data_IF_153333362215
#
_entry.id   IF_153333362215
#
_cell.length_a   1.000
_cell.length_b   1.000
_cell.length_c   1.000
_cell.angle_alpha   90.00
_cell.angle_beta   90.00
_cell.angle_gamma   90.00
#
_symmetry.space_group_name_H-M   'P 1'
#
loop_
_entity.id
_entity.type
_entity.pdbx_description
1 polymer ?
#
# COMPACT_ATOMS: atom_id res chain seq x y z
N UNK A 1 -7.79 -19.73 -16.24
CA UNK A 1 -7.63 -18.43 -15.82
C UNK A 1 -8.14 -17.33 -17.01
N UNK A 2 -9.55 -16.44 -17.49
CA UNK A 2 -9.68 -16.23 -17.76
C UNK A 2 -8.50 -14.88 -18.60
N UNK A 3 -8.85 -15.10 -19.64
CA UNK A 3 -7.73 -13.79 -20.37
C UNK A 3 -8.35 -12.30 -19.87
N UNK A 4 -9.48 -12.02 -19.31
CA UNK A 4 -10.13 -10.67 -18.61
C UNK A 4 -9.71 -10.69 -17.42
N UNK A 5 -9.41 -11.50 -16.49
CA UNK A 5 -8.69 -11.73 -14.81
C UNK A 5 -6.99 -11.61 -15.09
N UNK A 6 -6.63 -12.20 -16.44
CA UNK A 6 -4.95 -12.24 -16.70
C UNK A 6 -4.54 -10.59 -16.85
N UNK A 7 -5.68 -10.12 -17.57
CA UNK A 7 -5.22 -8.48 -18.28
C UNK A 7 -5.19 -7.79 -17.45
N UNK A 8 -6.47 -8.22 -16.32
CA UNK A 8 -6.75 -7.09 -14.62
C UNK A 8 -5.93 -7.17 -13.61
N UNK A 9 -4.96 -8.59 -13.62
CA UNK A 9 -3.84 -8.80 -13.19
C UNK A 9 -2.82 -7.97 -13.42
N UNK A 10 -1.95 -7.90 -14.59
CA UNK A 10 -1.74 -7.70 -15.85
C UNK A 10 -1.18 -6.21 -15.33
N UNK A 11 -2.57 -5.24 -15.24
CA UNK A 11 -2.94 -3.85 -14.83
C UNK A 11 -2.55 -3.47 -13.80
N UNK A 12 -3.10 -4.39 -12.74
CA UNK A 12 -2.70 -4.04 -11.39
C UNK A 12 -1.25 -3.91 -10.70
N UNK A 13 -0.49 -5.34 -11.35
CA UNK A 13 0.66 -5.19 -10.87
C UNK A 13 1.55 -4.16 -11.86
N UNK A 14 1.04 -3.47 -12.54
CA UNK A 14 2.14 -2.84 -13.70
C UNK A 14 1.58 -1.13 -13.10
N UNK A 15 0.64 -0.67 -12.32
CA UNK A 15 0.06 0.14 -11.78
C UNK A 15 0.76 0.24 -10.18
N UNK A 16 1.05 -1.02 -9.79
CA UNK A 16 1.51 -1.18 -8.34
C UNK A 16 3.47 -1.02 -8.63
N UNK A 17 3.69 -1.24 -9.55
CA UNK A 17 4.90 -0.84 -10.08
C UNK A 17 5.32 0.33 -10.08
N UNK A 18 4.90 1.13 -10.92
CA UNK A 18 4.46 2.58 -10.68
C UNK A 18 4.43 3.07 -9.57
N UNK A 19 3.36 2.79 -8.75
CA UNK A 19 3.01 3.24 -7.12
C UNK A 19 4.33 3.12 -6.50
N UNK A 20 5.07 2.01 -6.40
CA UNK A 20 6.50 1.50 -5.60
C UNK A 20 7.45 2.74 -6.06
N UNK A 21 7.61 2.80 -7.99
CA UNK A 21 8.48 3.32 -8.30
C UNK A 21 8.42 5.02 -7.82
N UNK A 22 7.13 5.71 -7.32
CA UNK A 22 7.30 6.90 -6.94
C UNK A 22 7.48 6.99 -5.98
N UNK A 23 6.87 5.66 -4.66
CA UNK A 23 7.45 5.76 -3.05
C UNK A 23 8.95 6.03 -3.17
N UNK A 24 9.21 5.46 -3.62
CA UNK A 24 10.65 4.92 -3.67
C UNK A 24 11.91 5.96 -4.08
N UNK A 25 10.91 7.41 -5.36
CA UNK A 25 11.99 8.62 -5.71
C UNK A 25 11.38 9.68 -4.75
N UNK A 26 10.71 9.27 -3.40
CA UNK A 26 10.31 10.11 -2.79
C UNK A 26 10.98 9.77 -1.54
N UNK A 27 11.08 8.86 -1.21
CA UNK A 27 11.74 8.68 0.03
C UNK A 27 13.19 8.53 -0.26
N UNK A 28 13.84 8.56 -1.24
CA UNK A 28 15.46 8.97 -1.53
C UNK A 28 15.40 10.47 -1.93
N UNK A 29 14.43 11.18 -1.98
CA UNK A 29 14.36 12.59 -2.17
C UNK A 29 15.03 13.17 -0.43
N UNK A 30 13.80 12.64 0.16
CA UNK A 30 13.69 12.84 1.80
C UNK A 30 14.57 12.08 2.55
N UNK A 31 15.17 10.74 2.11
CA UNK A 31 16.14 10.41 3.12
C UNK A 31 17.81 10.14 2.28
N UNK A 32 17.85 10.42 1.24
CA UNK A 32 18.83 10.39 0.47
C UNK A 32 19.13 8.75 -0.19
N UNK A 33 19.69 7.61 0.82
CA UNK A 33 19.76 6.71 0.32
C UNK A 33 18.32 5.75 0.28
N UNK A 34 18.15 4.03 0.29
CA UNK A 34 17.32 3.49 0.36
C UNK A 34 17.95 2.20 1.24
N UNK A 35 17.40 2.65 2.47
CA UNK A 35 18.15 1.22 3.80
C UNK A 35 17.42 0.02 3.46
N UNK A 36 17.75 -1.11 4.01
CA UNK A 36 17.36 -2.31 4.07
C UNK A 36 15.63 -2.30 4.42
N UNK A 37 15.60 -1.56 5.46
CA UNK A 37 14.48 -1.33 6.13
C UNK A 37 13.23 -0.42 5.63
N UNK A 38 13.84 0.18 4.54
CA UNK A 38 13.02 0.92 3.87
C UNK A 38 12.62 0.13 2.67
N UNK A 39 13.20 -0.63 2.09
CA UNK A 39 13.06 -1.71 1.00
C UNK A 39 11.90 -2.27 2.05
N UNK A 40 12.23 -3.10 2.52
CA UNK A 40 11.07 -4.10 3.56
C UNK A 40 9.63 -3.27 3.66
N UNK A 41 9.69 -2.26 4.27
CA UNK A 41 8.86 -1.91 4.08
C UNK A 41 7.98 -1.07 3.38
N UNK A 42 8.74 -0.93 1.68
CA UNK A 42 7.98 -0.42 0.40
C UNK A 42 7.51 -1.87 -0.09
N UNK A 43 8.07 -2.96 0.39
CA UNK A 43 7.60 -4.13 -0.30
C UNK A 43 6.11 -4.69 0.05
N UNK A 44 6.07 -4.64 1.84
CA UNK A 44 4.61 -4.67 2.56
C UNK A 44 3.78 -3.54 2.04
N UNK A 45 3.97 -2.51 2.15
CA UNK A 45 3.17 -1.22 1.27
C UNK A 45 2.56 -1.79 -0.20
N UNK A 46 3.58 -2.20 -0.97
CA UNK A 46 3.04 -3.13 -2.42
C UNK A 46 2.35 -4.48 -2.21
N UNK A 47 3.06 -4.80 -1.58
CA UNK A 47 1.72 -6.35 -1.22
C UNK A 47 0.62 -5.51 -1.07
N UNK A 48 0.18 -4.54 0.27
CA UNK A 48 -0.90 -4.70 0.51
C UNK A 48 -1.40 -3.67 -0.60
N UNK A 49 -1.15 -2.89 -0.89
CA UNK A 49 -1.92 -2.28 -2.32
C UNK A 49 -2.35 -3.29 -3.08
N UNK A 50 -1.58 -4.14 -3.48
CA UNK A 50 -2.36 -4.96 -4.54
C UNK A 50 -3.29 -5.81 -4.55
N UNK A 51 -3.43 -6.26 -2.98
CA UNK A 51 -4.27 -6.44 -2.20
C UNK A 51 -5.54 -5.75 -2.25
N UNK A 52 -5.47 -4.76 -2.31
CA UNK A 52 -6.47 -3.60 -1.95
C UNK A 52 -6.95 -3.21 -3.61
N UNK A 53 -6.24 -3.33 -4.14
CA UNK A 53 -6.72 -3.17 -5.84
C UNK A 53 -7.29 -4.35 -6.14
N UNK A 54 -7.17 -5.66 -6.11
CA UNK A 54 -7.12 -6.79 -6.57
C UNK A 54 -8.68 -7.19 -5.43
N UNK A 55 -9.04 -6.86 -4.26
CA UNK A 55 -10.12 -6.69 -3.75
C UNK A 55 -11.09 -5.71 -3.89
N UNK A 56 -10.62 -4.35 -4.66
CA UNK A 56 -11.81 -2.92 -5.18
C UNK A 56 -12.17 -3.61 -6.39
N UNK A 57 -11.29 -4.47 -7.23
CA UNK A 57 -12.35 -5.21 -8.46
C UNK A 57 -13.06 -6.11 -8.14
N UNK A 58 -12.60 -6.92 -7.37
CA UNK A 58 -13.45 -7.75 -7.07
C UNK A 58 -14.49 -7.31 -7.07
N UNK A 59 -15.14 -6.30 -5.86
CA UNK A 59 -16.24 -5.72 -5.30
C UNK A 59 -17.12 -4.98 -6.59
N UNK A 60 -16.17 -4.45 -7.45
CA UNK A 60 -16.89 -3.74 -8.64
C UNK A 60 -17.37 -4.93 -9.37
N UNK A 61 -16.53 -6.06 -9.82
CA UNK A 61 -17.06 -7.27 -10.96
C UNK A 61 -18.44 -7.61 -10.29
N UNK A 62 -18.15 -8.29 -9.05
CA UNK A 62 -19.42 -8.45 -8.34
C UNK A 62 -20.87 -7.67 -7.80
N UNK A 63 -20.64 -6.27 -7.73
CA UNK A 63 -21.63 -5.14 -7.70
C UNK A 63 -22.04 -5.35 -8.98
N UNK A 64 -21.33 -5.62 -10.68
CA UNK A 64 -22.30 -5.67 -11.23
C UNK A 64 -23.10 -6.84 -11.65
N UNK A 65 -22.55 -8.09 -11.29
CA UNK A 65 -23.01 -9.42 -11.64
C UNK A 65 -23.96 -9.32 -10.24
N UNK A 66 -24.11 -8.81 -9.20
CA UNK A 66 -25.31 -9.24 -8.30
C UNK A 66 -26.59 -8.72 -8.71
N UNK A 67 -26.65 -7.69 -9.51
CA UNK A 67 -28.05 -7.23 -9.87
C UNK A 67 -28.74 -8.39 -10.41
N UNK A 68 -28.41 -9.60 -10.93
CA UNK A 68 -28.88 -10.40 -11.52
C UNK A 68 -28.93 -11.69 -10.67
N UNK A 69 -28.31 -12.02 -9.88
CA UNK A 69 -28.10 -12.89 -8.84
C UNK A 69 -28.61 -13.34 -7.33
N UNK A 70 -29.41 -13.30 -6.97
CA UNK A 70 -29.78 -13.96 -5.57
C UNK A 70 -29.33 -15.19 -4.90
N UNK A 71 -27.96 -14.80 -4.80
CA UNK A 71 -27.80 -16.05 -4.11
C UNK A 71 -27.24 -15.22 -2.37
N UNK A 72 -27.66 -16.21 -1.55
CA UNK A 72 -27.09 -16.38 -0.05
C UNK A 72 -25.35 -15.84 -0.01
N UNK A 73 -24.92 -17.24 -1.03
CA UNK A 73 -23.55 -17.20 -1.22
C UNK A 73 -22.79 -15.95 -2.22
N UNK A 74 -23.44 -15.48 -2.86
CA UNK A 74 -22.75 -13.96 -3.55
C UNK A 74 -22.78 -13.25 -2.46
N UNK A 75 -23.73 -13.12 -1.69
CA UNK A 75 -23.75 -12.10 -0.33
C UNK A 75 -22.52 -12.22 0.18
N UNK A 76 -22.51 -13.49 0.42
CA UNK A 76 -20.42 -13.79 1.50
C UNK A 76 -19.46 -13.75 1.15
N UNK A 77 -19.99 -13.59 -0.62
CA UNK A 77 -18.53 -13.16 -1.05
C UNK A 77 -18.36 -11.73 -1.38
N UNK A 78 -19.33 -11.03 -1.32
CA UNK A 78 -19.38 -9.69 -1.63
C UNK A 78 -18.47 -9.46 -0.61
N UNK A 79 -19.32 -9.73 0.95
CA UNK A 79 -18.62 -9.20 2.32
C UNK A 79 -17.33 -9.57 2.44
N UNK A 80 -16.84 -10.66 2.22
CA UNK A 80 -15.26 -11.37 1.87
C UNK A 80 -14.68 -10.30 1.78
N UNK A 81 -14.87 -10.01 0.27
CA UNK A 81 -14.16 -9.27 -0.65
C UNK A 81 -13.85 -7.41 -0.14
N UNK A 82 -15.14 -6.83 0.78
CA UNK A 82 -15.16 -5.81 1.05
C UNK A 82 -14.63 -5.98 2.66
N UNK A 83 -14.67 -6.79 2.96
CA UNK A 83 -13.94 -6.93 4.60
C UNK A 83 -12.04 -7.37 4.32
N UNK A 84 -12.12 -7.46 3.33
CA UNK A 84 -10.33 -7.53 2.65
C UNK A 84 -9.75 -6.45 2.12
N UNK A 85 -10.64 -5.53 1.45
CA UNK A 85 -10.71 -4.19 1.16
C UNK A 85 -10.51 -3.39 2.56
N UNK A 86 -11.39 -3.42 3.37
CA UNK A 86 -11.11 -2.54 4.55
C UNK A 86 -10.03 -3.10 5.14
N UNK A 87 -9.48 -4.28 5.46
CA UNK A 87 -8.45 -4.81 6.17
C UNK A 87 -7.39 -4.18 5.60
N UNK A 88 -7.11 -4.25 4.36
CA UNK A 88 -5.72 -3.44 3.42
C UNK A 88 -5.75 -2.07 3.58
N UNK A 89 -6.48 -1.57 3.98
CA UNK A 89 -6.79 -0.05 3.61
C UNK A 89 -6.03 0.62 4.84
N UNK A 90 -6.97 -0.54 6.23
CA UNK A 90 -6.17 -0.08 7.21
C UNK A 90 -4.94 -0.41 7.70
N UNK A 91 -4.58 -1.33 7.32
CA UNK A 91 -2.86 -2.08 7.05
C UNK A 91 -1.75 -0.73 6.38
N UNK A 92 -2.63 -0.57 4.91
CA UNK A 92 -1.97 0.80 4.20
C UNK A 92 -1.45 1.50 4.83
N UNK A 93 -2.56 2.15 5.88
CA UNK A 93 -2.69 3.14 6.69
C UNK A 93 -1.68 3.42 7.56
N UNK A 94 -1.10 2.14 8.48
CA UNK A 94 -0.20 1.93 9.35
C UNK A 94 0.95 2.07 8.42
N UNK A 95 0.69 1.25 7.45
CA UNK A 95 2.22 1.37 7.08
C UNK A 95 2.61 2.84 6.34
N UNK A 96 1.62 3.21 5.47
CA UNK A 96 2.15 4.68 5.03
C UNK A 96 2.88 5.62 6.41
N UNK A 97 1.65 5.29 7.11
CA UNK A 97 2.31 6.36 8.11
C UNK A 97 3.52 6.20 8.72
N UNK A 98 4.20 4.82 8.86
CA UNK A 98 5.34 4.37 9.18
C UNK A 98 6.56 4.98 8.19
N UNK A 99 6.13 4.75 7.27
CA UNK A 99 7.05 5.73 6.22
C UNK A 99 7.08 6.91 5.93
N UNK A 100 6.39 7.58 6.57
CA UNK A 100 6.65 9.18 6.45
C UNK A 100 7.03 9.79 7.68
N UNK A 101 6.91 8.56 8.69
CA UNK A 101 7.62 9.03 10.18
C UNK A 101 8.94 8.42 9.73
N UNK A 102 9.79 7.74 8.63
CA UNK A 102 11.01 7.45 8.76
C UNK A 102 11.54 8.51 7.63
N UNK A 103 10.71 9.02 6.84
CA UNK A 103 10.88 10.14 5.52
C UNK A 103 10.98 11.33 6.70
N UNK A 104 10.09 11.60 7.70
CA UNK A 104 10.69 12.95 8.16
C UNK A 104 11.78 12.88 9.19
N UNK A 105 11.96 11.74 9.76
CA UNK A 105 13.19 11.42 10.66
C UNK A 105 14.13 11.58 9.89
N UNK A 106 14.64 11.19 8.30
CA UNK A 106 15.52 11.15 7.87
C UNK A 106 15.82 12.74 7.10
N UNK A 107 14.54 13.32 6.90
CA UNK A 107 15.03 14.59 6.98
C UNK A 107 15.29 15.28 7.73
N UNK A 108 14.76 15.37 8.71
CA UNK A 108 15.21 16.11 10.16
C UNK A 108 16.49 15.87 10.43
N UNK A 109 17.72 14.41 10.32
CA UNK A 109 18.70 14.27 10.44
C UNK A 109 19.54 14.85 9.55
N UNK A 110 18.76 15.12 7.86
CA UNK A 110 19.67 15.70 7.24
C UNK A 110 19.71 16.82 7.11
N UNK A 111 18.63 17.94 8.10
CA UNK A 111 18.82 19.28 8.45
C UNK A 111 19.35 19.86 9.83
N UNK A 112 19.61 18.74 10.97
CA UNK A 112 20.09 18.92 12.02
C UNK A 112 21.56 19.34 11.94
N UNK A 113 22.18 20.38 12.53
CA UNK A 113 23.63 20.99 13.04
C UNK A 113 23.99 19.36 14.00
N UNK A 114 25.30 19.09 13.41
CA UNK A 114 25.97 17.71 13.97
C UNK A 114 26.07 18.10 15.62
N UNK A 115 25.78 16.95 16.09
CA UNK A 115 25.14 16.97 17.82
C UNK A 115 24.25 17.55 18.24
N UNK A 116 23.45 18.35 17.74
CA UNK A 116 22.21 19.11 18.46
C UNK A 116 21.11 17.69 17.74
N UNK A 117 20.29 18.19 18.66
CA UNK A 117 18.72 17.72 18.86
C UNK A 117 18.26 16.23 18.61
N UNK A 118 19.53 15.50 18.30
CA UNK A 118 19.50 14.17 18.36
C UNK A 118 18.79 13.17 19.71
N UNK A 119 18.94 13.73 20.67
CA UNK A 119 18.40 13.49 21.92
C UNK A 119 17.11 13.18 22.13
N UNK A 120 16.38 14.78 21.40
CA UNK A 120 15.32 14.60 21.33
C UNK A 120 14.23 14.26 20.41
N UNK A 121 14.97 13.49 19.10
CA UNK A 121 14.26 12.84 18.19
C UNK A 121 14.56 11.55 18.89
N UNK A 122 15.07 10.51 19.56
CA UNK A 122 15.02 9.39 20.23
C UNK A 122 14.05 9.42 21.34
N UNK A 123 13.05 10.30 21.51
CA UNK A 123 12.38 10.76 22.60
C UNK A 123 11.01 10.24 21.92
N UNK A 124 11.32 9.94 20.50
CA UNK A 124 10.29 9.63 20.05
C UNK A 124 9.78 8.26 19.52
#
# INVERSE_FOLDING_TARGET
MTEARQALLTRIDSEVRAYRAALEAETREKCGELSAADALLLDAICDTERIRREAVAQIAERGLRERYSNGRQSLERENKAVGQEHKAAQTLGKLMAALKARQRKGQAGAQLPEGAVADELDDY
#
